data_IF_140370078746
#
_entry.id   IF_140370078746
#
_cell.length_a   1.000
_cell.length_b   1.000
_cell.length_c   1.000
_cell.angle_alpha   90.00
_cell.angle_beta   90.00
_cell.angle_gamma   90.00
#
_symmetry.space_group_name_H-M   'P 1'
#
loop_
_entity.id
_entity.type
_entity.pdbx_description
1 polymer ?
#
# COMPACT_ATOMS: atom_id res chain seq x y z
N UNK A 1 -0.68 -35.33 -65.38
CA UNK A 1 0.79 -35.13 -66.04
C UNK A 1 1.23 -34.06 -66.34
N UNK A 2 2.69 -34.15 -66.06
CA UNK A 2 3.85 -33.10 -65.94
C UNK A 2 3.90 -32.55 -67.89
N UNK A 3 4.63 -31.07 -66.81
CA UNK A 3 5.42 -30.43 -68.02
C UNK A 3 4.54 -29.02 -68.75
N UNK A 4 4.90 -27.88 -68.70
CA UNK A 4 6.39 -27.84 -68.59
C UNK A 4 7.11 -25.99 -69.11
N UNK A 5 7.29 -25.41 -68.49
CA UNK A 5 7.84 -24.10 -68.70
C UNK A 5 8.47 -23.96 -70.22
N UNK A 6 8.15 -22.77 -71.42
CA UNK A 6 8.98 -22.46 -72.03
C UNK A 6 9.03 -20.99 -72.30
N UNK A 7 10.30 -20.19 -71.61
CA UNK A 7 10.29 -18.65 -71.89
C UNK A 7 10.83 -17.94 -73.37
N UNK A 8 10.26 -17.04 -73.70
CA UNK A 8 11.05 -16.69 -74.72
C UNK A 8 11.39 -14.99 -74.49
N UNK A 9 12.57 -14.76 -74.58
CA UNK A 9 13.06 -13.38 -74.74
C UNK A 9 12.42 -12.56 -75.30
N UNK A 10 12.33 -11.32 -74.89
CA UNK A 10 12.25 -9.88 -75.37
C UNK A 10 12.81 -9.03 -74.79
N UNK A 11 13.75 -8.26 -75.79
CA UNK A 11 14.69 -6.98 -75.69
C UNK A 11 14.06 -5.85 -75.94
N UNK A 12 13.71 -5.28 -75.16
CA UNK A 12 13.85 -3.37 -76.14
C UNK A 12 14.41 -2.66 -75.92
N UNK A 13 15.01 -1.33 -76.64
CA UNK A 13 15.65 -0.46 -76.98
C UNK A 13 15.58 0.55 -76.19
N UNK A 14 17.08 1.71 -76.50
CA UNK A 14 17.25 2.33 -75.43
C UNK A 14 16.78 3.67 -75.72
N UNK A 15 15.33 3.76 -75.44
CA UNK A 15 14.89 5.31 -74.85
C UNK A 15 13.45 5.25 -73.88
N UNK A 16 14.06 5.30 -72.93
CA UNK A 16 13.81 4.68 -71.19
C UNK A 16 14.35 5.49 -70.08
N UNK A 17 15.79 5.66 -70.68
CA UNK A 17 17.02 6.84 -70.29
C UNK A 17 16.25 7.97 -69.56
N UNK A 18 16.22 9.06 -70.47
CA UNK A 18 15.94 10.05 -70.07
C UNK A 18 14.62 10.72 -69.34
N UNK A 19 13.43 9.46 -68.96
CA UNK A 19 12.00 10.55 -68.27
C UNK A 19 12.20 9.62 -66.75
N UNK A 20 13.67 8.59 -66.47
CA UNK A 20 14.03 7.57 -65.06
C UNK A 20 14.32 8.89 -64.21
N UNK A 21 15.16 9.82 -65.18
CA UNK A 21 15.98 10.57 -64.21
C UNK A 21 15.67 12.26 -63.67
N UNK A 22 14.35 12.26 -63.73
CA UNK A 22 13.84 13.31 -63.20
C UNK A 22 12.55 12.73 -62.38
N UNK A 23 12.41 11.72 -62.01
CA UNK A 23 11.96 11.34 -60.98
C UNK A 23 13.03 10.47 -59.25
N UNK A 24 13.79 10.80 -60.21
CA UNK A 24 14.93 10.13 -58.71
C UNK A 24 15.39 11.93 -58.30
N UNK A 25 15.08 12.75 -58.84
CA UNK A 25 15.79 14.17 -58.18
C UNK A 25 14.69 14.79 -57.68
N UNK A 26 13.78 14.15 -57.09
CA UNK A 26 12.51 14.61 -56.10
C UNK A 26 12.53 13.94 -54.83
N UNK A 27 13.05 13.27 -54.10
CA UNK A 27 13.12 12.02 -53.37
C UNK A 27 14.46 12.68 -52.49
N UNK A 28 15.13 13.93 -52.17
CA UNK A 28 16.31 14.50 -51.67
C UNK A 28 16.35 15.20 -50.75
N UNK A 29 14.94 15.72 -50.30
CA UNK A 29 14.75 16.64 -49.06
C UNK A 29 13.71 15.75 -47.85
N UNK A 30 14.38 14.74 -47.78
CA UNK A 30 13.83 14.22 -46.21
C UNK A 30 14.75 13.79 -45.37
N UNK A 31 15.58 14.25 -44.66
CA UNK A 31 16.87 14.74 -43.23
C UNK A 31 16.33 13.00 -42.55
N UNK A 32 16.87 12.05 -43.22
CA UNK A 32 17.02 11.10 -41.72
C UNK A 32 17.09 11.62 -40.74
N UNK A 33 15.98 11.36 -39.68
CA UNK A 33 16.47 12.26 -38.28
C UNK A 33 17.47 11.22 -37.81
N UNK A 34 18.28 11.40 -38.38
CA UNK A 34 19.48 10.51 -37.29
C UNK A 34 18.73 9.38 -36.00
N UNK A 35 18.56 8.45 -35.74
CA UNK A 35 17.93 7.58 -35.07
C UNK A 35 18.84 7.06 -34.75
N UNK A 36 19.36 7.86 -33.48
CA UNK A 36 20.63 7.61 -32.75
C UNK A 36 20.44 6.06 -32.10
N UNK A 37 21.78 5.17 -32.73
CA UNK A 37 21.74 3.51 -31.70
C UNK A 37 21.66 3.17 -30.44
N UNK A 38 20.84 3.00 -29.67
CA UNK A 38 20.71 2.47 -28.52
C UNK A 38 22.32 2.52 -27.98
N UNK A 39 22.70 2.88 -27.21
CA UNK A 39 24.17 3.07 -26.46
C UNK A 39 24.04 2.02 -25.53
N UNK A 40 24.97 0.92 -25.38
CA UNK A 40 25.02 0.45 -24.31
C UNK A 40 26.12 1.02 -22.91
N UNK A 41 25.51 0.67 -22.14
CA UNK A 41 26.31 1.66 -20.74
C UNK A 41 26.50 0.81 -19.50
N UNK A 42 27.43 1.10 -18.29
CA UNK A 42 27.23 0.42 -16.97
C UNK A 42 27.14 1.00 -16.38
N UNK A 43 26.22 1.04 -14.98
CA UNK A 43 25.91 1.94 -14.41
C UNK A 43 27.09 1.99 -12.67
N UNK A 44 27.28 2.28 -11.98
CA UNK A 44 28.26 1.98 -10.38
C UNK A 44 27.98 0.89 -10.15
N UNK A 45 27.45 -0.08 -9.88
CA UNK A 45 27.37 -1.15 -9.47
C UNK A 45 27.75 -2.17 -10.18
N UNK A 46 28.35 -1.64 -11.54
CA UNK A 46 28.60 -2.83 -12.79
C UNK A 46 27.71 -3.20 -13.81
N UNK A 47 26.43 -3.35 -13.64
CA UNK A 47 25.02 -3.70 -14.44
C UNK A 47 25.64 -3.23 -15.86
N UNK A 48 24.88 -3.72 -16.93
CA UNK A 48 24.87 -3.29 -18.31
C UNK A 48 23.72 -3.35 -18.66
N UNK A 49 23.33 -1.78 -19.40
CA UNK A 49 22.15 -0.52 -19.59
C UNK A 49 22.51 -0.46 -21.06
N UNK A 50 20.78 -0.77 -21.47
CA UNK A 50 20.74 -0.37 -22.71
C UNK A 50 19.93 1.54 -22.73
N UNK A 51 20.72 1.95 -23.12
CA UNK A 51 20.00 3.66 -23.20
C UNK A 51 19.54 4.16 -24.74
N UNK A 52 18.48 4.35 -24.76
CA UNK A 52 17.48 4.66 -25.96
C UNK A 52 18.02 6.27 -25.96
N UNK A 53 17.79 6.59 -27.39
CA UNK A 53 17.97 8.17 -27.46
C UNK A 53 17.46 9.05 -26.82
N UNK A 54 15.90 8.55 -26.48
CA UNK A 54 15.10 9.73 -25.67
C UNK A 54 15.13 9.99 -24.68
N UNK A 55 16.18 8.99 -24.51
CA UNK A 55 16.30 9.15 -22.31
C UNK A 55 16.07 8.07 -21.78
N UNK A 56 15.45 6.83 -22.11
CA UNK A 56 14.99 5.78 -21.55
C UNK A 56 15.83 4.85 -21.85
N UNK A 57 16.04 4.27 -20.41
CA UNK A 57 17.27 3.35 -20.32
C UNK A 57 16.21 1.92 -20.18
N UNK A 58 16.94 0.59 -20.33
CA UNK A 58 16.65 -0.83 -19.71
C UNK A 58 17.81 -1.67 -19.04
N UNK A 59 17.71 -2.55 -18.14
CA UNK A 59 19.03 -3.62 -18.07
C UNK A 59 19.23 -4.56 -19.22
N UNK A 60 20.00 -5.14 -19.66
CA UNK A 60 20.48 -5.56 -20.48
C UNK A 60 19.71 -6.97 -20.40
N UNK A 61 19.76 -7.04 -19.03
CA UNK A 61 19.31 -8.65 -18.59
C UNK A 61 18.15 -8.75 -18.97
N UNK A 62 16.97 -7.84 -19.23
CA UNK A 62 15.37 -7.73 -19.12
C UNK A 62 15.31 -8.07 -20.66
N UNK A 63 15.90 -7.13 -21.17
CA UNK A 63 16.34 -7.40 -22.70
C UNK A 63 16.52 -8.74 -23.40
N UNK A 64 16.97 -9.68 -22.87
CA UNK A 64 17.60 -11.27 -23.15
C UNK A 64 16.31 -11.89 -22.67
N UNK A 65 15.25 -11.87 -21.64
CA UNK A 65 14.78 -12.66 -21.24
C UNK A 65 12.88 -12.61 -21.89
N UNK A 66 13.37 -11.76 -22.89
CA UNK A 66 12.19 -11.46 -23.84
C UNK A 66 10.68 -10.63 -23.53
N UNK A 67 10.72 -10.49 -21.72
CA UNK A 67 9.72 -9.65 -21.58
C UNK A 67 9.44 -8.05 -22.36
N UNK A 68 8.13 -8.43 -22.95
CA UNK A 68 7.49 -7.77 -24.24
C UNK A 68 7.36 -5.98 -22.86
N UNK A 69 7.52 -5.05 -23.80
CA UNK A 69 7.44 -3.31 -23.33
C UNK A 69 6.24 -3.27 -22.50
N UNK A 70 6.26 -2.36 -21.56
CA UNK A 70 4.91 -2.42 -20.90
C UNK A 70 4.35 -1.07 -21.64
N UNK A 71 2.76 -1.42 -20.95
CA UNK A 71 2.02 -0.52 -21.93
C UNK A 71 2.03 1.19 -21.45
N UNK A 72 2.12 1.89 -22.33
CA UNK A 72 2.21 3.39 -21.33
C UNK A 72 0.62 3.63 -20.37
N UNK A 73 -0.08 3.11 -20.58
CA UNK A 73 -0.65 3.19 -19.78
C UNK A 73 -0.67 3.03 -18.02
N UNK A 74 0.57 1.86 -17.78
CA UNK A 74 0.84 1.71 -16.98
C UNK A 74 2.00 2.54 -15.86
N UNK A 75 2.33 3.90 -16.58
CA UNK A 75 2.51 5.02 -15.48
C UNK A 75 2.26 6.21 -14.77
N UNK A 76 0.94 5.79 -14.35
CA UNK A 76 -0.11 6.22 -13.88
C UNK A 76 0.33 6.16 -12.23
N UNK A 77 0.97 5.68 -12.04
CA UNK A 77 0.98 4.61 -10.45
C UNK A 77 2.01 4.65 -9.95
N UNK A 78 2.68 5.63 -9.27
CA UNK A 78 3.76 5.59 -8.58
C UNK A 78 3.60 4.99 -7.17
N UNK A 79 3.98 3.97 -6.68
CA UNK A 79 3.50 3.77 -5.83
C UNK A 79 3.92 5.11 -4.46
N UNK A 80 3.10 5.35 -3.71
CA UNK A 80 3.03 6.51 -2.75
C UNK A 80 4.03 5.59 -1.63
N UNK A 81 5.34 5.91 -1.47
CA UNK A 81 6.03 4.81 -0.30
C UNK A 81 4.90 4.89 0.97
N UNK A 82 3.97 4.57 1.53
CA UNK A 82 3.86 4.62 2.68
C UNK A 82 4.45 3.80 4.06
N UNK A 83 6.04 4.44 3.72
CA UNK A 83 6.48 3.86 5.43
C UNK A 83 6.25 4.66 6.40
N UNK A 84 6.06 3.59 7.62
CA UNK A 84 6.07 4.34 8.46
C UNK A 84 7.29 4.49 9.23
N UNK A 85 7.66 6.07 9.67
CA UNK A 85 8.96 6.47 10.08
C UNK A 85 9.11 6.07 11.42
N UNK A 86 9.33 5.17 11.49
CA UNK A 86 9.63 5.06 13.39
C UNK A 86 10.04 6.00 13.95
N UNK A 87 9.37 6.54 14.68
CA UNK A 87 10.02 7.78 15.76
C UNK A 87 11.33 7.46 16.24
N UNK A 88 12.66 7.93 15.65
CA UNK A 88 13.71 8.30 16.09
C UNK A 88 13.97 8.09 17.93
N UNK A 89 14.14 6.96 18.64
CA UNK A 89 14.34 6.73 20.02
C UNK A 89 15.14 7.58 20.64
N UNK A 90 14.41 8.58 21.05
CA UNK A 90 15.15 9.99 21.77
C UNK A 90 14.62 10.68 22.00
N UNK A 91 14.25 11.88 22.81
CA UNK A 91 14.20 13.49 23.35
C UNK A 91 15.73 13.91 22.48
N UNK A 92 15.21 14.36 20.85
CA UNK A 92 16.05 14.82 20.07
C UNK A 92 15.82 16.49 20.71
N UNK A 93 16.85 16.65 21.27
CA UNK A 93 17.31 18.28 21.59
C UNK A 93 16.75 18.91 20.21
N UNK A 94 15.72 19.93 19.84
CA UNK A 94 15.70 20.69 18.99
C UNK A 94 16.28 21.78 19.02
N UNK A 95 17.31 22.33 17.97
CA UNK A 95 18.26 23.32 17.99
C UNK A 95 17.34 24.55 17.79
N UNK A 96 18.15 25.63 17.89
CA UNK A 96 17.40 27.11 17.14
C UNK A 96 17.75 26.25 15.53
N UNK A 97 18.84 25.84 15.20
CA UNK A 97 19.34 25.70 13.65
C UNK A 97 18.44 24.87 12.82
N UNK A 98 17.85 23.87 13.54
CA UNK A 98 16.51 23.41 13.36
C UNK A 98 15.49 23.56 12.57
N UNK A 99 15.33 24.73 14.55
CA UNK A 99 13.69 24.97 14.14
C UNK A 99 14.16 26.50 12.88
N UNK A 100 15.19 27.19 12.48
CA UNK A 100 15.41 27.61 11.25
C UNK A 100 15.05 26.95 9.94
N UNK A 101 16.30 25.88 9.89
CA UNK A 101 15.95 24.98 9.13
C UNK A 101 14.20 24.15 8.45
N UNK A 102 13.62 24.62 9.33
CA UNK A 102 11.80 23.62 9.43
C UNK A 102 11.47 24.89 9.10
N UNK A 103 11.42 26.37 9.78
CA UNK A 103 10.86 27.34 8.76
C UNK A 103 11.48 27.94 7.48
N UNK A 104 12.76 27.59 7.57
CA UNK A 104 12.81 27.88 6.25
C UNK A 104 12.30 27.06 4.65
N UNK A 105 11.98 25.68 5.59
CA UNK A 105 11.69 24.48 4.59
C UNK A 105 10.25 24.89 4.15
N UNK A 106 9.33 25.79 5.53
CA UNK A 106 8.28 25.69 5.41
C UNK A 106 7.51 27.02 4.54
N UNK A 107 8.78 27.92 4.50
CA UNK A 107 8.39 28.81 3.23
C UNK A 107 8.68 28.47 2.30
N UNK A 108 9.41 27.10 2.12
CA UNK A 108 9.90 27.30 0.86
C UNK A 108 8.22 26.00 -0.05
N UNK A 109 8.16 25.30 0.79
CA UNK A 109 6.73 24.79 0.71
C UNK A 109 5.74 25.62 0.15
N UNK A 110 5.09 26.94 1.34
CA UNK A 110 4.07 27.51 1.40
C UNK A 110 4.65 28.70 -0.37
N UNK A 111 5.88 29.03 -0.60
CA UNK A 111 5.89 29.56 -2.21
C UNK A 111 5.42 28.92 -3.01
N UNK A 112 6.12 27.38 -3.24
CA UNK A 112 5.02 26.45 -4.26
C UNK A 112 4.00 25.84 -4.18
N UNK A 113 3.28 26.21 -3.10
CA UNK A 113 2.00 26.16 -3.00
C UNK A 113 1.16 27.23 -3.47
N UNK A 114 1.53 28.28 -3.22
CA UNK A 114 1.17 29.54 -3.58
C UNK A 114 1.31 29.85 -5.31
N UNK A 115 2.55 29.39 -6.16
CA UNK A 115 2.68 29.27 -7.44
C UNK A 115 1.99 28.60 -7.83
N UNK A 116 1.57 27.02 -7.40
CA UNK A 116 1.02 26.33 -7.83
C UNK A 116 -0.76 26.79 -7.79
N UNK A 117 -1.41 27.29 -6.72
CA UNK A 117 -2.25 27.95 -6.64
C UNK A 117 -2.78 29.11 -7.68
N UNK A 118 -1.61 29.60 -7.91
CA UNK A 118 -1.88 30.85 -8.54
C UNK A 118 -1.95 30.02 -10.12
N UNK A 119 -1.25 29.55 -10.64
CA UNK A 119 -1.12 28.23 -12.13
C UNK A 119 -2.52 27.94 -12.23
N UNK A 120 -3.21 26.98 -11.27
CA UNK A 120 -4.80 26.92 -10.90
C UNK A 120 -5.83 27.95 -11.55
N UNK A 121 -5.30 29.12 -10.87
CA UNK A 121 -6.19 30.32 -10.64
C UNK A 121 -5.66 30.54 -12.49
N UNK A 122 -5.07 30.52 -12.90
CA UNK A 122 -4.92 30.71 -14.33
C UNK A 122 -5.94 30.19 -15.19
N UNK A 123 -5.13 28.85 -15.00
CA UNK A 123 -6.02 27.62 -15.43
C UNK A 123 -7.65 27.95 -15.84
N UNK A 124 -8.21 28.36 -14.35
CA UNK A 124 -9.76 28.32 -14.33
C UNK A 124 -10.29 29.44 -15.46
N UNK A 125 -9.08 30.87 -15.13
CA UNK A 125 -9.73 31.56 -16.29
C UNK A 125 -9.59 31.63 -17.53
N UNK A 126 -8.62 30.94 -18.06
CA UNK A 126 -8.70 30.25 -19.30
C UNK A 126 -10.08 29.00 -19.74
N UNK A 127 -10.00 28.24 -19.27
CA UNK A 127 -11.61 27.59 -19.20
C UNK A 127 -13.07 27.87 -19.02
N UNK A 128 -12.54 29.01 -17.56
CA UNK A 128 -14.49 29.85 -18.86
C UNK A 128 -13.83 30.72 -20.21
N UNK A 129 -12.92 31.33 -20.14
CA UNK A 129 -13.01 32.20 -20.84
C UNK A 129 -13.05 31.40 -22.27
N UNK A 130 -12.60 29.95 -22.40
CA UNK A 130 -12.74 28.98 -23.73
C UNK A 130 -14.42 28.70 -23.31
N UNK A 131 -15.15 28.20 -22.75
CA UNK A 131 -16.43 28.11 -22.27
C UNK A 131 -17.26 29.10 -23.05
N UNK A 132 -16.73 30.25 -22.46
CA UNK A 132 -17.93 31.49 -22.94
C UNK A 132 -17.86 31.87 -24.76
N UNK A 133 -16.36 31.59 -25.59
CA UNK A 133 -16.02 31.90 -26.73
C UNK A 133 -17.16 30.57 -27.24
N UNK A 134 -16.93 29.59 -27.00
CA UNK A 134 -18.11 28.59 -27.41
C UNK A 134 -19.44 28.66 -27.54
N UNK A 135 -19.82 29.40 -26.29
CA UNK A 135 -21.76 30.00 -25.99
C UNK A 135 -21.41 31.01 -27.27
N UNK A 136 -20.42 31.96 -27.08
CA UNK A 136 -21.03 33.18 -28.31
C UNK A 136 -20.54 32.61 -29.94
N UNK A 137 -20.06 31.67 -30.07
CA UNK A 137 -19.64 31.09 -31.52
C UNK A 137 -21.29 30.29 -31.81
N UNK A 138 -21.40 29.57 -30.83
CA UNK A 138 -23.02 28.81 -30.99
C UNK A 138 -24.23 29.68 -31.09
N UNK A 139 -24.11 31.06 -30.51
CA UNK A 139 -24.86 32.27 -31.02
C UNK A 139 -25.04 32.65 -32.11
N UNK A 140 -23.20 33.01 -32.79
CA UNK A 140 -23.14 33.51 -34.30
C UNK A 140 -23.82 32.98 -35.06
N UNK A 141 -23.69 31.38 -35.21
CA UNK A 141 -24.18 30.65 -36.15
C UNK A 141 -25.42 30.19 -36.10
N UNK A 142 -26.55 30.67 -35.25
CA UNK A 142 -27.57 30.53 -35.73
C UNK A 142 -28.91 28.87 -35.68
N UNK A 143 -27.58 28.31 -35.40
CA UNK A 143 -28.10 26.58 -35.65
C UNK A 143 -28.26 25.86 -34.26
N UNK A 144 -27.87 26.61 -33.28
CA UNK A 144 -27.81 25.99 -31.94
C UNK A 144 -29.69 25.48 -31.37
N UNK A 145 -29.68 24.57 -30.96
CA UNK A 145 -30.52 23.67 -30.10
C UNK A 145 -30.70 24.18 -28.47
N UNK A 146 -32.09 24.15 -28.50
CA UNK A 146 -32.31 25.55 -26.85
C UNK A 146 -31.62 24.12 -25.58
N UNK A 147 -31.22 23.56 -25.75
CA UNK A 147 -30.43 22.14 -25.53
C UNK A 147 -29.18 22.06 -24.76
N UNK A 148 -28.25 22.89 -26.35
CA UNK A 148 -27.10 22.78 -26.57
C UNK A 148 -26.70 24.07 -25.37
N UNK A 149 -27.40 25.27 -25.77
CA UNK A 149 -27.61 26.50 -25.26
C UNK A 149 -27.35 26.45 -23.92
N UNK A 150 -28.27 25.48 -23.11
CA UNK A 150 -28.65 25.01 -21.61
C UNK A 150 -27.18 24.65 -21.14
N UNK A 151 -27.04 23.75 -21.37
CA UNK A 151 -25.49 22.79 -21.20
C UNK A 151 -24.63 23.67 -21.42
N UNK A 152 -24.31 24.94 -22.41
CA UNK A 152 -23.05 25.89 -22.33
C UNK A 152 -23.61 26.68 -21.26
N UNK A 153 -24.12 26.98 -20.78
CA UNK A 153 -24.77 28.30 -19.74
C UNK A 153 -24.67 27.25 -18.24
N UNK A 154 -25.01 26.02 -18.29
CA UNK A 154 -24.65 25.43 -17.01
C UNK A 154 -22.99 25.05 -16.92
N UNK A 155 -22.03 24.86 -17.75
CA UNK A 155 -20.43 24.52 -17.80
C UNK A 155 -20.16 25.93 -17.65
N UNK A 156 -20.57 27.07 -18.29
CA UNK A 156 -19.85 29.13 -18.00
C UNK A 156 -20.36 28.42 -16.28
N UNK A 157 -21.21 28.45 -16.16
CA UNK A 157 -21.72 28.81 -14.57
C UNK A 157 -20.77 27.98 -14.02
N UNK A 158 -20.63 26.55 -14.05
CA UNK A 158 -19.60 25.47 -13.06
C UNK A 158 -17.79 26.32 -13.71
N UNK A 159 -17.68 26.48 -14.26
CA UNK A 159 -15.91 27.38 -14.77
C UNK A 159 -16.24 28.70 -13.96
N UNK A 160 -17.12 29.39 -14.24
CA UNK A 160 -16.87 30.83 -13.32
C UNK A 160 -16.70 30.56 -11.44
N UNK A 161 -17.54 29.10 -11.37
CA UNK A 161 -17.33 28.97 -9.60
C UNK A 161 -15.94 28.55 -9.27
N UNK A 162 -15.31 27.47 -10.20
CA UNK A 162 -14.11 27.17 -10.40
C UNK A 162 -12.93 28.12 -10.32
N UNK A 163 -13.06 29.26 -10.90
CA UNK A 163 -12.73 30.45 -11.09
C UNK A 163 -12.53 31.04 -9.81
N UNK A 164 -13.71 31.47 -9.03
CA UNK A 164 -13.60 32.05 -7.93
C UNK A 164 -13.19 31.57 -7.01
N UNK A 165 -13.82 29.88 -6.55
CA UNK A 165 -12.70 29.13 -5.46
C UNK A 165 -11.19 29.40 -5.79
N UNK A 166 -10.49 28.99 -7.11
CA UNK A 166 -9.37 29.12 -7.27
C UNK A 166 -8.68 30.11 -7.48
N UNK A 167 -9.51 31.50 -7.10
CA UNK A 167 -9.04 33.06 -6.53
C UNK A 167 -8.86 32.87 -5.29
N UNK A 168 -9.51 32.66 -4.42
CA UNK A 168 -9.40 32.41 -2.74
C UNK A 168 -8.32 31.17 -2.59
N UNK A 169 -8.03 30.54 -3.13
CA UNK A 169 -6.95 29.48 -2.59
C UNK A 169 -5.71 30.23 -2.85
N UNK A 170 -5.74 30.66 -4.47
CA UNK A 170 -5.19 31.23 -4.73
C UNK A 170 -4.35 32.64 -3.81
N UNK A 171 -5.40 33.65 -3.36
CA UNK A 171 -5.31 34.52 -2.34
C UNK A 171 -4.59 33.89 -0.89
N UNK A 172 -5.37 32.85 -0.16
CA UNK A 172 -5.17 32.14 0.65
C UNK A 172 -3.52 31.65 0.52
N UNK A 173 -2.55 31.10 -0.13
CA UNK A 173 -1.94 30.48 -0.26
C UNK A 173 -0.72 31.68 -0.12
N UNK A 174 -0.84 32.60 -1.17
CA UNK A 174 -0.12 33.96 -1.23
C UNK A 174 0.13 34.49 0.00
N UNK A 175 -1.00 34.58 0.79
CA UNK A 175 -1.29 35.31 2.18
C UNK A 175 0.03 34.26 3.48
N UNK A 176 -0.26 33.16 2.96
CA UNK A 176 0.43 32.02 4.12
C UNK A 176 2.22 32.01 3.49
N UNK A 177 2.06 31.99 2.01
CA UNK A 177 3.58 32.00 2.01
C UNK A 177 4.29 33.62 2.48
N UNK A 178 3.58 34.83 2.39
CA UNK A 178 3.73 36.17 3.02
C UNK A 178 3.96 35.92 4.59
N UNK A 179 3.24 35.02 5.21
CA UNK A 179 3.57 35.01 6.64
C UNK A 179 4.74 33.96 7.32
N UNK A 180 4.92 33.17 6.24
CA UNK A 180 6.07 32.41 6.61
C UNK A 180 7.42 32.86 6.32
N UNK A 181 7.46 33.92 5.46
CA UNK A 181 8.35 34.99 5.14
C UNK A 181 8.83 35.58 6.06
N UNK A 182 7.58 36.33 6.75
CA UNK A 182 7.84 36.93 7.95
C UNK A 182 8.39 36.77 8.98
N UNK A 183 7.90 35.05 9.43
CA UNK A 183 8.27 34.33 10.35
C UNK A 183 9.60 34.09 10.42
N UNK A 184 10.20 34.12 9.18
CA UNK A 184 12.07 33.59 9.27
C UNK A 184 12.50 34.96 9.35
N UNK A 185 12.33 35.99 8.66
CA UNK A 185 12.87 37.74 8.48
C UNK A 185 13.09 38.18 9.72
N UNK A 186 11.93 37.90 10.55
CA UNK A 186 11.37 38.78 12.14
C UNK A 186 12.14 37.81 13.32
N UNK A 187 13.00 36.39 12.84
CA UNK A 187 13.01 35.82 14.25
C UNK A 187 12.15 34.83 14.54
N UNK A 188 10.44 35.14 14.13
CA UNK A 188 9.50 34.64 14.51
C UNK A 188 9.24 33.09 15.12
N UNK A 189 10.05 32.47 13.95
CA UNK A 189 9.96 31.26 14.57
C UNK A 189 9.82 30.10 15.46
N UNK A 190 10.98 30.73 16.44
CA UNK A 190 10.95 29.78 17.84
C UNK A 190 9.47 30.14 18.79
N UNK A 191 9.18 31.18 18.76
CA UNK A 191 8.01 31.65 19.36
C UNK A 191 6.50 30.77 19.00
N UNK A 192 6.98 31.16 17.63
CA UNK A 192 5.54 30.37 16.58
C UNK A 192 6.04 28.74 16.94
N UNK A 193 7.12 28.21 17.01
CA UNK A 193 7.06 26.80 17.23
C UNK A 193 6.74 26.60 18.87
N UNK A 194 7.45 26.74 19.68
CA UNK A 194 6.62 26.76 21.47
C UNK A 194 5.40 27.16 21.35
N UNK A 195 4.62 28.01 21.02
CA UNK A 195 3.29 28.20 20.75
C UNK A 195 1.96 26.92 20.25
N UNK A 196 2.94 26.70 19.04
CA UNK A 196 2.36 25.61 18.58
C UNK A 196 2.35 24.07 19.57
N UNK A 197 3.94 23.76 20.47
CA UNK A 197 3.78 22.96 21.28
C UNK A 197 2.65 23.12 22.13
N UNK A 198 2.92 24.37 22.88
CA UNK A 198 1.85 24.53 23.74
C UNK A 198 0.14 24.27 23.64
N UNK A 199 -0.34 24.75 22.41
CA UNK A 199 -1.33 24.08 21.89
C UNK A 199 -1.48 22.47 21.50
N UNK A 200 -0.28 21.74 21.15
CA UNK A 200 -0.16 20.68 21.13
C UNK A 200 -0.56 19.73 22.42
N UNK A 201 0.23 20.06 23.99
CA UNK A 201 -0.18 19.71 24.86
C UNK A 201 -1.33 20.75 25.77
N UNK A 202 -1.97 21.38 24.88
CA UNK A 202 -3.23 21.40 25.83
C UNK A 202 -4.13 20.69 24.87
N UNK A 203 -4.27 20.50 23.69
CA UNK A 203 -5.31 19.86 23.16
C UNK A 203 -5.11 18.11 23.58
N UNK A 204 -4.16 17.70 23.64
CA UNK A 204 -3.44 16.42 24.46
C UNK A 204 -4.13 16.27 26.13
N UNK A 205 -3.80 17.17 26.87
CA UNK A 205 -4.79 17.37 28.24
C UNK A 205 -6.12 17.53 28.02
N UNK A 206 -7.01 17.84 27.02
CA UNK A 206 -8.30 18.36 26.80
C UNK A 206 -8.74 16.85 26.22
N UNK A 207 -8.13 16.45 25.37
CA UNK A 207 -8.42 15.09 25.16
C UNK A 207 -8.85 13.73 26.37
N UNK A 208 -7.31 13.78 27.06
CA UNK A 208 -7.13 13.11 27.85
C UNK A 208 -8.47 13.55 29.30
N UNK A 209 -8.72 14.37 29.26
CA UNK A 209 -9.87 14.61 30.18
C UNK A 209 -11.20 14.49 29.96
N UNK A 210 -11.81 14.73 28.72
CA UNK A 210 -12.88 14.80 27.75
C UNK A 210 -13.08 12.94 27.69
N UNK A 211 -12.11 11.96 27.89
CA UNK A 211 -12.37 10.42 27.99
C UNK A 211 -12.14 10.44 29.60
N UNK A 212 -12.02 11.05 30.64
CA UNK A 212 -11.78 10.39 32.15
C UNK A 212 -13.89 11.50 32.38
N UNK A 213 -13.75 12.41 31.75
CA UNK A 213 -15.73 12.82 32.05
C UNK A 213 -16.32 12.31 31.75
N UNK A 214 -16.73 11.22 30.65
CA UNK A 214 -17.82 10.93 29.87
C UNK A 214 -17.87 9.44 31.05
N UNK A 215 -18.56 9.69 31.95
CA UNK A 215 -19.62 8.39 32.80
C UNK A 215 -20.14 8.12 31.25
N UNK A 216 -20.61 6.88 31.50
CA UNK A 216 -21.12 5.87 30.16
C UNK A 216 -22.59 5.65 30.32
N UNK A 217 -23.24 6.20 31.24
CA UNK A 217 -24.09 6.29 31.76
C UNK A 217 -25.33 7.72 30.98
N UNK A 218 -24.76 8.65 30.39
CA UNK A 218 -25.81 9.84 30.27
C UNK A 218 -25.63 9.66 28.79
N UNK A 219 -25.29 8.70 27.77
CA UNK A 219 -24.86 8.52 26.27
C UNK A 219 -26.53 7.48 25.77
N UNK A 220 -27.39 7.56 26.45
CA UNK A 220 -28.62 6.57 26.06
C UNK A 220 -29.54 6.85 26.27
N UNK A 221 -30.54 7.40 25.73
CA UNK A 221 -32.31 7.43 26.02
C UNK A 221 -32.87 5.96 26.26
N UNK A 222 -32.98 5.53 27.60
CA UNK A 222 -33.56 4.25 28.06
C UNK A 222 -34.89 4.90 27.19
N UNK A 223 -35.64 3.46 26.96
CA UNK A 223 -37.35 3.54 26.36
C UNK A 223 -37.71 3.06 27.66
N UNK A 224 -39.18 3.51 28.12
CA UNK A 224 -39.58 2.37 29.33
C UNK A 224 -40.13 1.06 29.38
N UNK A 225 -39.54 0.65 28.45
CA UNK A 225 -40.19 -0.98 28.13
C UNK A 225 -38.84 -2.48 28.33
N UNK A 226 -37.89 -1.62 29.38
CA UNK A 226 -36.98 -2.54 29.63
C UNK A 226 -37.46 -3.53 31.01
N UNK A 227 -37.82 -4.47 30.50
CA UNK A 227 -38.43 -5.62 31.81
C UNK A 227 -37.22 -6.16 32.15
N UNK A 228 -36.55 -6.15 33.04
CA UNK A 228 -35.38 -6.44 33.97
C UNK A 228 -35.45 -8.21 33.73
N UNK A 229 -34.73 -8.45 32.81
CA UNK A 229 -34.02 -9.96 33.00
C UNK A 229 -32.75 -9.77 34.05
N UNK A 230 -32.49 -10.49 34.55
CA UNK A 230 -31.51 -10.81 35.52
C UNK A 230 -30.11 -10.72 35.18
N UNK A 231 -29.82 -9.78 34.45
CA UNK A 231 -28.54 -9.94 33.23
C UNK A 231 -27.75 -9.35 34.37
N UNK A 232 -26.65 -10.40 34.78
CA UNK A 232 -25.12 -10.13 34.53
C UNK A 232 -24.70 -9.73 33.55
N UNK A 233 -24.02 -8.49 33.54
CA UNK A 233 -23.75 -7.66 32.42
C UNK A 233 -22.28 -8.72 31.22
N UNK A 234 -23.61 -8.79 30.31
CA UNK A 234 -23.11 -9.89 29.53
C UNK A 234 -22.06 -8.92 28.65
N UNK A 235 -22.89 -7.39 28.43
CA UNK A 235 -21.66 -7.18 27.49
C UNK A 235 -20.25 -6.63 27.87
N UNK A 236 -20.17 -6.65 29.62
CA UNK A 236 -19.19 -6.13 30.76
C UNK A 236 -18.23 -7.32 30.93
N UNK A 237 -19.32 -8.70 30.93
CA UNK A 237 -18.69 -10.26 31.31
C UNK A 237 -19.23 -11.01 30.71
N UNK A 238 -18.68 -10.84 29.17
CA UNK A 238 -19.23 -12.18 28.13
C UNK A 238 -18.63 -13.18 28.80
N UNK A 239 -19.55 -14.50 28.87
CA UNK A 239 -19.42 -15.70 29.26
C UNK A 239 -17.92 -16.40 28.81
N UNK A 240 -16.87 -16.56 29.44
CA UNK A 240 -15.85 -17.19 28.94
C UNK A 240 -16.16 -18.38 27.89
N UNK A 241 -15.50 -18.28 26.79
CA UNK A 241 -15.54 -20.35 25.77
C UNK A 241 -14.93 -21.42 26.89
N UNK A 242 -15.43 -22.28 26.69
CA UNK A 242 -15.13 -23.49 27.67
C UNK A 242 -13.88 -23.96 26.90
N UNK A 243 -12.87 -24.21 27.75
CA UNK A 243 -11.35 -24.52 27.17
C UNK A 243 -11.54 -26.06 26.29
N UNK A 244 -11.56 -26.26 25.10
CA UNK A 244 -11.30 -27.21 24.33
C UNK A 244 -9.86 -27.63 24.56
N UNK A 245 -10.01 -28.97 25.27
CA UNK A 245 -8.67 -29.38 25.23
C UNK A 245 -8.43 -30.56 24.35
N UNK A 246 -7.16 -30.58 23.69
CA UNK A 246 -7.32 -31.82 22.66
C UNK A 246 -6.58 -33.22 23.16
N UNK A 247 -5.65 -32.88 24.39
CA UNK A 247 -4.83 -33.74 24.73
C UNK A 247 -4.39 -33.62 26.06
N UNK A 248 -4.11 -34.31 27.22
CA UNK A 248 -3.94 -33.76 28.54
C UNK A 248 -3.18 -35.22 29.35
N UNK A 249 -2.13 -35.40 29.48
CA UNK A 249 -1.51 -36.85 29.99
C UNK A 249 -0.31 -36.54 29.80
N UNK A 250 0.90 -37.80 30.62
CA UNK A 250 1.87 -37.95 30.40
C UNK A 250 2.21 -38.27 28.93
N UNK A 251 3.26 -37.06 28.18
CA UNK A 251 3.91 -37.78 27.49
C UNK A 251 4.79 -38.92 27.70
N UNK A 252 4.43 -39.82 26.12
CA UNK A 252 4.98 -41.30 26.07
C UNK A 252 6.71 -40.62 25.47
N UNK A 253 7.17 -40.41 25.10
CA UNK A 253 8.14 -39.62 24.46
C UNK A 253 9.16 -39.26 25.48
N UNK A 254 8.65 -38.42 26.41
CA UNK A 254 9.47 -36.58 26.95
C UNK A 254 9.40 -37.31 28.48
N UNK A 255 8.35 -38.23 29.06
CA UNK A 255 7.99 -38.84 30.40
C UNK A 255 6.93 -37.62 31.50
N UNK A 256 6.85 -36.43 30.51
CA UNK A 256 6.63 -34.97 31.01
C UNK A 256 5.16 -34.86 31.11
N UNK A 257 4.43 -34.23 31.69
CA UNK A 257 3.04 -33.71 31.94
C UNK A 257 2.88 -32.67 30.49
N UNK A 258 2.04 -32.92 29.60
CA UNK A 258 1.30 -32.70 28.72
C UNK A 258 -0.03 -32.41 28.29
N UNK A 259 -0.10 -30.90 27.81
CA UNK A 259 -1.29 -30.09 27.85
C UNK A 259 -1.73 -29.67 26.52
N UNK A 260 -2.26 -29.99 25.46
CA UNK A 260 -2.30 -29.44 24.56
C UNK A 260 -3.90 -29.36 24.37
N UNK A 261 -4.21 -27.60 24.15
CA UNK A 261 -5.10 -26.78 23.42
C UNK A 261 -6.03 -27.48 22.28
N UNK A 262 -7.28 -27.37 22.00
CA UNK A 262 -7.90 -27.25 20.39
C UNK A 262 -7.56 -27.02 19.45
N UNK A 263 -6.88 -27.16 18.47
CA UNK A 263 -6.48 -26.59 17.03
C UNK A 263 -8.04 -25.30 16.62
N UNK A 264 -7.71 -23.89 16.44
CA UNK A 264 -8.33 -22.72 16.19
C UNK A 264 -8.02 -22.06 15.00
N UNK A 265 -8.53 -21.58 14.18
CA UNK A 265 -8.56 -20.77 13.26
C UNK A 265 -8.01 -19.46 13.61
N UNK A 266 -6.86 -19.23 12.85
CA UNK A 266 -6.41 -17.78 13.96
C UNK A 266 -6.95 -16.54 12.32
N UNK A 267 -6.10 -16.92 10.94
CA UNK A 267 -6.56 -15.90 9.77
C UNK A 267 -6.55 -16.65 8.73
N UNK A 268 -6.61 -15.99 7.70
CA UNK A 268 -6.47 -16.41 5.93
C UNK A 268 -6.26 -15.51 4.94
N UNK A 269 -5.21 -15.89 4.10
CA UNK A 269 -4.77 -15.13 3.50
C UNK A 269 -5.07 -15.14 1.58
N UNK A 270 -5.53 -14.44 1.00
CA UNK A 270 -5.64 -14.69 -0.95
C UNK A 270 -5.57 -13.69 -0.93
N UNK A 271 -4.49 -13.81 -1.82
CA UNK A 271 -3.88 -12.48 -3.16
C UNK A 271 -4.76 -12.20 -3.83
N UNK A 272 -5.39 -10.80 -4.23
CA UNK A 272 -6.86 -10.07 -4.88
C UNK A 272 -6.05 -11.01 -6.45
N UNK A 273 -4.96 -11.23 -6.92
CA UNK A 273 -4.88 -11.91 -8.09
C UNK A 273 -5.35 -13.12 -8.01
N UNK A 274 -4.95 -13.61 -7.38
CA UNK A 274 -4.68 -15.18 -7.02
C UNK A 274 -6.78 -15.86 -6.57
N UNK A 275 -7.84 -14.27 -6.25
CA UNK A 275 -8.75 -15.01 -5.95
C UNK A 275 -9.64 -14.93 -6.97
N UNK A 276 -9.58 -14.16 -8.39
CA UNK A 276 -10.09 -14.84 -9.45
C UNK A 276 -10.28 -16.26 -9.83
N UNK A 277 -9.16 -16.90 -9.50
CA UNK A 277 -8.62 -18.43 -10.37
C UNK A 277 -8.86 -19.23 -8.20
N UNK A 278 -9.01 -19.21 -7.41
CA UNK A 278 -9.82 -19.66 -6.10
C UNK A 278 -10.38 -19.91 -5.82
N UNK A 279 -12.08 -18.81 -6.70
CA UNK A 279 -13.36 -18.96 -5.76
C UNK A 279 -13.43 -18.68 -4.99
N UNK A 280 -14.17 -19.77 -4.06
CA UNK A 280 -14.64 -19.86 -2.54
C UNK A 280 -13.19 -20.87 -1.68
N UNK A 281 -11.74 -20.96 -2.23
CA UNK A 281 -10.80 -21.42 -1.05
C UNK A 281 -10.66 -20.53 -0.82
N UNK A 282 -9.84 -20.27 0.51
CA UNK A 282 -8.54 -19.35 0.61
C UNK A 282 -6.96 -19.92 0.07
N UNK A 283 -6.23 -19.11 -0.26
CA UNK A 283 -4.93 -19.48 -0.88
C UNK A 283 -4.79 -20.25 0.37
N UNK A 284 -4.29 -19.49 1.74
CA UNK A 284 -3.34 -19.44 2.89
C UNK A 284 -4.99 -19.48 3.90
N UNK A 285 -3.98 -20.55 4.47
CA UNK A 285 -5.00 -20.97 6.04
C UNK A 285 -4.28 -20.74 7.37
N UNK A 286 -4.09 -19.83 8.42
CA UNK A 286 -3.30 -20.26 9.49
C UNK A 286 -4.45 -20.42 10.45
N UNK A 287 -3.92 -21.69 11.44
CA UNK A 287 -4.77 -22.35 12.55
C UNK A 287 -3.28 -22.71 13.29
N UNK A 288 -3.74 -22.82 14.54
CA UNK A 288 -3.16 -22.45 15.73
C UNK A 288 -3.71 -23.06 17.22
N UNK A 289 -2.35 -23.54 18.08
CA UNK A 289 -3.15 -23.73 19.35
C UNK A 289 -2.19 -23.34 20.30
N UNK A 290 -2.03 -23.73 21.70
CA UNK A 290 -0.63 -23.64 22.56
C UNK A 290 -0.56 -25.19 23.14
N UNK A 291 0.56 -25.70 23.22
CA UNK A 291 0.70 -26.77 23.97
C UNK A 291 2.15 -26.19 25.28
N UNK A 292 1.46 -26.96 26.19
CA UNK A 292 2.57 -27.27 27.71
C UNK A 292 3.37 -28.39 28.04
N UNK A 293 4.65 -28.52 27.64
CA UNK A 293 5.25 -29.37 28.30
C UNK A 293 6.57 -29.02 28.99
N UNK A 294 6.68 -29.78 30.47
CA UNK A 294 7.30 -29.87 30.94
C UNK A 294 7.90 -28.77 31.48
N UNK A 295 6.77 -27.77 32.07
CA UNK A 295 6.86 -26.39 32.50
C UNK A 295 7.29 -25.13 31.10
N UNK A 296 7.47 -25.82 29.93
CA UNK A 296 8.07 -24.88 28.87
C UNK A 296 6.29 -25.02 28.47
N UNK A 297 5.76 -23.83 27.46
CA UNK A 297 4.76 -23.82 26.67
C UNK A 297 5.10 -22.57 25.52
N UNK A 298 4.93 -23.23 24.23
CA UNK A 298 4.77 -23.27 22.89
C UNK A 298 3.42 -22.77 22.59
N UNK A 299 3.89 -21.54 21.38
CA UNK A 299 2.51 -21.60 20.54
C UNK A 299 3.29 -22.67 18.78
N UNK A 300 1.70 -23.33 18.67
CA UNK A 300 1.83 -24.35 17.63
C UNK A 300 1.59 -23.73 16.33
N UNK A 301 1.78 -23.31 15.37
CA UNK A 301 0.83 -22.75 14.04
C UNK A 301 1.00 -23.72 12.27
N UNK A 302 0.18 -23.99 12.03
CA UNK A 302 -0.37 -24.62 11.35
C UNK A 302 -0.92 -23.68 10.03
N UNK A 303 0.21 -23.72 8.89
CA UNK A 303 0.41 -22.87 7.42
C UNK A 303 -0.18 -23.77 6.53
N UNK A 304 -1.58 -23.89 6.48
CA UNK A 304 -1.60 -24.57 5.03
C UNK A 304 -2.05 -24.29 3.70
N UNK A 305 -1.47 -24.23 2.36
CA UNK A 305 -1.80 -23.86 1.02
C UNK A 305 -2.24 -24.36 0.21
N UNK A 306 -3.24 -23.94 -0.14
CA UNK A 306 -4.27 -24.41 -1.63
C UNK A 306 -3.60 -25.16 -2.40
N UNK A 307 -2.40 -24.82 -2.89
CA UNK A 307 -1.52 -25.08 -4.03
C UNK A 307 0.34 -25.40 -3.73
N UNK A 308 0.64 -26.92 -3.95
CA UNK A 308 2.16 -27.04 -3.78
C UNK A 308 3.18 -26.09 -4.19
N UNK A 309 2.80 -25.40 -5.50
CA UNK A 309 3.77 -24.02 -5.81
C UNK A 309 4.01 -23.03 -4.82
N UNK A 310 3.14 -23.30 -3.74
CA UNK A 310 3.75 -22.30 -2.52
C UNK A 310 5.12 -22.53 -2.15
N UNK A 311 5.45 -23.78 -2.37
CA UNK A 311 6.88 -24.26 -1.77
C UNK A 311 7.75 -23.19 -2.67
N UNK A 312 7.53 -22.87 -4.03
CA UNK A 312 8.85 -22.02 -4.62
C UNK A 312 8.70 -20.53 -4.27
N UNK A 313 7.24 -20.23 -4.20
CA UNK A 313 6.99 -18.99 -4.06
C UNK A 313 7.82 -18.21 -2.23
N UNK A 314 7.18 -19.54 -1.11
CA UNK A 314 7.56 -19.32 -0.19
C UNK A 314 9.21 -19.72 0.52
N UNK A 315 9.32 -20.73 -0.38
CA UNK A 315 10.51 -21.55 0.36
C UNK A 315 10.28 -22.43 1.46
N UNK A 316 10.78 -22.03 3.30
CA UNK A 316 11.10 -22.86 4.05
C UNK A 316 11.06 -22.11 5.06
N UNK A 317 10.86 -22.24 6.29
CA UNK A 317 10.84 -21.18 7.55
C UNK A 317 11.87 -21.97 7.89
N UNK A 318 13.10 -20.95 8.49
CA UNK A 318 13.92 -21.48 9.30
C UNK A 318 14.40 -21.32 10.58
N UNK A 319 15.00 -22.24 11.35
CA UNK A 319 15.18 -22.51 12.84
C UNK A 319 16.10 -20.97 13.23
N UNK A 320 14.87 -20.83 14.16
CA UNK A 320 15.17 -19.13 14.76
C UNK A 320 14.47 -17.91 13.92
N UNK A 321 13.80 -17.90 13.10
CA UNK A 321 13.26 -16.96 12.18
C UNK A 321 11.78 -16.69 13.66
N UNK A 322 11.86 -14.83 12.68
CA UNK A 322 11.46 -14.65 13.95
C UNK A 322 9.67 -14.50 13.42
N UNK A 323 8.68 -14.66 14.15
CA UNK A 323 7.51 -14.37 13.86
C UNK A 323 6.72 -12.78 14.83
N UNK A 324 6.60 -12.03 14.10
CA UNK A 324 6.76 -10.76 15.02
C UNK A 324 4.78 -10.83 14.90
N UNK A 325 3.96 -10.72 16.13
CA UNK A 325 2.68 -10.49 16.56
C UNK A 325 2.31 -8.92 16.77
N UNK A 326 1.59 -8.45 15.97
CA UNK A 326 1.67 -7.14 16.27
C UNK A 326 -0.41 -6.85 16.84
N UNK A 327 -0.31 -5.50 17.73
CA UNK A 327 -0.90 -5.36 18.33
C UNK A 327 -1.90 -4.21 18.07
N UNK A 328 -3.45 -3.69 17.99
CA UNK A 328 -3.98 -2.70 17.64
C UNK A 328 -3.59 -2.00 18.19
N UNK A 329 -2.90 -1.72 19.50
CA UNK A 329 -2.56 -0.35 19.86
C UNK A 329 -0.87 0.30 19.59
N UNK A 330 -0.19 -0.92 19.00
CA UNK A 330 1.14 -0.39 17.93
C UNK A 330 1.87 -1.03 18.49
N UNK A 331 2.04 -2.19 19.93
CA UNK A 331 3.16 -2.36 20.15
C UNK A 331 3.29 -4.44 19.44
N UNK A 332 4.29 -4.76 19.34
CA UNK A 332 4.79 -6.53 19.14
C UNK A 332 5.39 -7.08 20.14
N UNK A 333 4.95 -8.37 20.00
CA UNK A 333 5.51 -9.73 20.66
C UNK A 333 6.47 -10.34 19.35
N UNK A 334 8.23 -10.47 19.77
CA UNK A 334 8.52 -11.34 18.71
C UNK A 334 8.96 -12.42 19.42
N UNK A 335 8.27 -13.73 18.66
CA UNK A 335 8.70 -14.82 18.88
C UNK A 335 9.49 -15.88 18.11
N UNK A 336 10.99 -16.70 18.28
CA UNK A 336 11.57 -17.73 17.34
C UNK A 336 10.90 -18.85 17.10
N UNK A 337 11.27 -19.53 16.30
CA UNK A 337 10.85 -20.67 15.70
C UNK A 337 12.18 -21.74 16.35
N UNK A 338 11.56 -23.22 16.70
CA UNK A 338 12.15 -23.89 17.60
C UNK A 338 12.78 -24.73 16.54
N UNK A 339 12.05 -25.08 15.32
CA UNK A 339 12.92 -25.74 14.54
C UNK A 339 12.77 -25.04 12.85
N UNK A 340 13.40 -25.80 12.18
CA UNK A 340 13.14 -25.82 10.80
C UNK A 340 11.88 -26.13 9.97
N UNK A 341 11.31 -25.97 9.28
CA UNK A 341 10.24 -26.62 7.90
C UNK A 341 10.58 -26.57 6.56
N UNK A 342 10.25 -27.68 6.20
CA UNK A 342 10.17 -27.35 4.49
C UNK A 342 8.76 -26.95 4.05
N UNK A 343 7.86 -27.28 4.61
CA UNK A 343 6.91 -28.04 4.45
C UNK A 343 6.33 -29.48 4.14
N UNK A 344 5.03 -29.84 4.32
CA UNK A 344 4.90 -31.26 3.71
C UNK A 344 4.22 -31.17 2.92
N UNK A 345 3.80 -31.93 1.95
CA UNK A 345 2.72 -31.98 0.53
C UNK A 345 1.93 -33.09 1.13
N UNK A 346 0.59 -33.07 1.08
CA UNK A 346 -0.28 -34.49 1.06
C UNK A 346 -0.48 -34.40 -0.44
N UNK A 347 -0.17 -35.38 -1.07
CA UNK A 347 -1.20 -35.87 -2.30
C UNK A 347 -2.49 -36.44 -2.26
N UNK A 348 -2.95 -36.87 -1.27
CA UNK A 348 -4.91 -36.93 -0.59
C UNK A 348 -5.10 -35.71 -0.88
N UNK A 349 -5.39 -34.73 0.10
CA UNK A 349 -5.88 -34.03 0.02
C UNK A 349 -5.25 -32.63 -0.70
N UNK A 350 -3.94 -32.29 -1.58
CA UNK A 350 -3.32 -32.03 -2.54
C UNK A 350 -3.14 -30.17 -1.22
N UNK A 351 -2.71 -30.52 -0.31
CA UNK A 351 -2.40 -29.17 0.61
C UNK A 351 -0.54 -29.52 1.22
N UNK A 352 -0.45 -28.40 1.11
CA UNK A 352 1.12 -27.76 1.14
C UNK A 352 1.13 -27.63 2.61
N UNK A 353 1.46 -27.94 3.82
CA UNK A 353 1.47 -27.82 5.10
C UNK A 353 2.95 -27.72 5.75
N UNK A 354 3.05 -26.43 6.53
CA UNK A 354 3.77 -26.08 7.05
C UNK A 354 3.82 -26.02 9.26
N UNK A 355 4.32 -26.69 10.14
CA UNK A 355 4.20 -26.86 11.22
C UNK A 355 5.21 -26.46 11.67
N UNK A 356 5.07 -25.35 12.44
CA UNK A 356 6.14 -24.57 12.93
C UNK A 356 5.61 -24.50 14.74
N UNK A 357 6.50 -24.34 15.37
CA UNK A 357 6.46 -24.40 17.08
C UNK A 357 7.11 -23.14 17.55
N UNK A 358 7.01 -22.23 18.76
CA UNK A 358 7.50 -20.88 18.83
C UNK A 358 7.33 -21.33 20.41
N UNK A 359 8.50 -21.50 21.21
CA UNK A 359 8.54 -21.15 22.42
C UNK A 359 8.23 -19.90 22.94
N UNK A 360 7.63 -19.75 24.08
CA UNK A 360 6.74 -18.58 24.47
C UNK A 360 6.83 -18.29 26.09
N UNK A 361 7.47 -17.37 26.46
CA UNK A 361 7.69 -16.96 27.94
C UNK A 361 6.53 -16.44 28.59
N UNK A 362 6.52 -16.23 30.34
CA UNK A 362 5.15 -16.07 31.16
C UNK A 362 5.00 -14.40 30.90
N UNK A 363 6.24 -13.47 30.12
CA UNK A 363 5.95 -12.37 29.70
C UNK A 363 5.28 -11.83 28.89
N UNK A 364 5.78 -12.53 28.00
CA UNK A 364 4.33 -12.68 26.77
C UNK A 364 3.55 -13.15 26.68
N UNK A 365 3.28 -14.00 26.83
CA UNK A 365 1.67 -14.62 27.20
C UNK A 365 0.81 -14.07 28.28
N UNK A 366 1.58 -13.12 29.27
CA UNK A 366 0.56 -11.88 30.20
C UNK A 366 0.10 -10.89 28.95
N UNK A 367 0.99 -10.87 28.36
CA UNK A 367 0.79 -9.33 27.13
C UNK A 367 -0.11 -9.80 26.26
N UNK A 368 -0.25 -11.09 25.43
CA UNK A 368 -0.81 -11.83 24.72
C UNK A 368 -2.33 -11.44 25.13
N UNK A 369 -2.44 -12.28 26.50
CA UNK A 369 -2.93 -12.38 27.18
C UNK A 369 -4.49 -11.25 27.72
N UNK A 370 -4.08 -9.92 27.34
CA UNK A 370 -4.66 -8.59 27.64
C UNK A 370 -4.67 -7.65 26.60
N UNK A 371 -3.91 -8.18 25.21
CA UNK A 371 -3.93 -7.29 24.11
C UNK A 371 -4.59 -7.83 22.81
N UNK A 372 -5.30 -6.94 22.53
CA UNK A 372 -6.04 -7.59 21.31
C UNK A 372 -4.74 -7.54 19.39
N UNK A 373 -4.74 -8.74 18.93
CA UNK A 373 -4.02 -9.07 18.25
C UNK A 373 -4.55 -7.96 16.99
N UNK A 374 -3.82 -7.76 15.79
CA UNK A 374 -4.37 -6.88 14.64
C UNK A 374 -3.47 -7.94 13.63
N UNK A 375 -2.65 -8.07 13.81
CA UNK A 375 -1.54 -8.37 12.70
C UNK A 375 0.01 -9.40 12.87
N UNK A 376 -0.11 -10.20 11.75
CA UNK A 376 0.95 -11.04 12.17
C UNK A 376 2.03 -11.10 10.77
N UNK A 377 3.25 -11.02 11.18
CA UNK A 377 4.24 -11.14 10.22
C UNK A 377 5.31 -12.46 10.14
N UNK A 378 5.51 -13.10 9.36
CA UNK A 378 5.80 -14.18 9.40
C UNK A 378 7.23 -14.37 8.78
N UNK A 379 7.96 -14.75 8.59
CA UNK A 379 9.69 -14.40 7.89
C UNK A 379 9.59 -16.01 7.63
N UNK A 380 9.60 -16.13 5.88
CA UNK A 380 9.97 -17.13 5.03
C UNK A 380 11.46 -17.12 4.35
N UNK A 381 11.76 -18.12 3.92
CA UNK A 381 13.16 -18.15 3.32
C UNK A 381 13.16 -17.16 2.44
N UNK A 382 12.02 -16.96 1.77
CA UNK A 382 12.02 -16.12 -0.03
C UNK A 382 12.23 -14.80 1.10
N UNK A 383 11.45 -14.42 2.27
CA UNK A 383 11.23 -12.90 2.50
C UNK A 383 10.48 -12.89 3.72
N UNK A 384 9.40 -11.91 3.86
CA UNK A 384 8.54 -11.88 5.47
C UNK A 384 7.33 -11.58 4.54
N UNK A 385 6.14 -11.57 5.03
CA UNK A 385 4.48 -11.40 4.80
C UNK A 385 3.77 -11.23 6.02
N UNK A 386 3.09 -10.42 5.38
CA UNK A 386 2.31 -9.97 6.89
C UNK A 386 1.18 -10.06 6.75
N UNK A 387 -0.03 -10.91 7.63
CA UNK A 387 -1.50 -11.23 7.31
C UNK A 387 -2.26 -10.34 8.72
N UNK A 388 -3.42 -9.93 8.53
CA UNK A 388 -4.38 -9.19 8.99
C UNK A 388 -4.85 -10.77 9.90
N UNK A 389 -5.31 -10.28 11.28
CA UNK A 389 -5.52 -11.50 12.14
C UNK A 389 -7.13 -11.05 12.08
N UNK A 390 -8.34 -12.36 11.65
CA UNK A 390 -9.59 -12.02 11.48
C UNK A 390 -9.90 -12.54 13.61
N UNK A 391 -9.11 -13.68 14.22
CA UNK A 391 -9.71 -13.95 15.18
C UNK A 391 -8.82 -12.85 16.74
N UNK A 392 -9.48 -12.26 16.68
CA UNK A 392 -8.62 -10.99 18.01
C UNK A 392 -8.59 -12.30 19.27
N UNK A 393 -9.88 -12.87 19.79
CA UNK A 393 -9.79 -13.26 20.90
C UNK A 393 -8.93 -14.94 20.81
N UNK A 394 -8.49 -15.20 19.89
CA UNK A 394 -7.45 -16.46 20.16
C UNK A 394 -6.46 -16.53 21.11
N UNK A 395 -5.48 -15.75 21.40
CA UNK A 395 -4.91 -15.49 21.93
C UNK A 395 -5.20 -15.73 23.53
N UNK A 396 -5.76 -14.76 23.81
CA UNK A 396 -6.85 -14.23 25.33
C UNK A 396 -7.59 -15.77 25.83
N UNK A 397 -8.06 -16.16 24.60
CA UNK A 397 -8.70 -17.50 25.16
C UNK A 397 -8.10 -18.62 25.26
N UNK A 398 -7.05 -18.96 24.48
CA UNK A 398 -6.07 -20.00 24.59
C UNK A 398 -5.01 -19.85 25.95
N UNK A 399 -4.93 -18.80 25.71
CA UNK A 399 -4.14 -18.42 26.98
C UNK A 399 -4.43 -18.63 28.39
N UNK A 400 -5.81 -17.80 28.38
CA UNK A 400 -6.51 -18.59 29.57
C UNK A 400 -7.20 -19.86 29.95
N UNK A 401 -7.45 -20.84 29.05
CA UNK A 401 -7.10 -22.33 29.15
C UNK A 401 -6.07 -23.23 29.48
N UNK A 402 -4.42 -22.32 28.89
CA UNK A 402 -3.36 -23.41 29.26
C UNK A 402 -2.81 -23.41 30.60
N UNK A 403 -2.60 -21.98 31.62
CA UNK A 403 -2.47 -21.71 32.47
C UNK A 403 -3.38 -22.81 34.09
#
# INVERSE_FOLDING_TARGET
MLKGLKITHFNPSPTWITLSLLCFLSIAVLNPLQAQEPQIRKNNDGETLIVYPDGSWQYYSDYLSGKKERNPADMATYPIFEGTIEPLDGNIKVTEDDLYKIAERRSQLADEAAKIAQLRWEKAQEARAQVEKELQQVLSTGQATQEVIAQLNMRLKAATRAEQESQIEAQDAHRESNRADMLIEKGGFVDAYKAEQKKRMESQASRRDAYKARSYDQALPLTDNYVGINQQDLILNPPTAPCGVAFEGMDSKSGNYRKDLDQQFLFSHTDDRLRVYLKDKEYLRCEGYFSANGGYRYLMLEFTFAYPNAREAYGFIEKGSILTIMMLNGDYVNLRSGVMDRGSYDTETELLTYRVHYPIDRSQMNYLKNSEVDAIRVFWSSGFEEYEVFQLDFFSNQLRCID
#
